data_IF_112256144561
#
_entry.id   IF_112256144561
#
_cell.length_a   1.000
_cell.length_b   1.000
_cell.length_c   1.000
_cell.angle_alpha   90.00
_cell.angle_beta   90.00
_cell.angle_gamma   90.00
#
_symmetry.space_group_name_H-M   'P 1'
#
loop_
_entity.id
_entity.type
_entity.pdbx_description
1 polymer ?
#
# COMPACT_ATOMS: atom_id res chain seq x y z
N UNK A 1 22.23 -12.61 -50.33
CA UNK A 1 23.29 -11.63 -51.79
C UNK A 1 24.55 -11.87 -50.90
N UNK A 2 25.66 -10.96 -51.69
CA UNK A 2 27.25 -11.69 -50.86
C UNK A 2 26.68 -10.51 -49.34
N UNK A 3 27.28 -11.18 -48.52
CA UNK A 3 26.86 -10.38 -46.97
C UNK A 3 25.81 -11.26 -46.41
N UNK A 4 24.59 -11.80 -47.20
CA UNK A 4 23.65 -12.32 -46.32
C UNK A 4 23.91 -13.69 -45.51
N UNK A 5 23.90 -13.82 -44.27
CA UNK A 5 23.58 -14.67 -43.41
C UNK A 5 23.21 -16.08 -43.70
N UNK A 6 23.82 -16.76 -44.59
CA UNK A 6 23.11 -18.38 -45.21
C UNK A 6 22.21 -19.28 -44.12
N UNK A 7 22.72 -19.48 -42.57
CA UNK A 7 21.92 -20.11 -41.50
C UNK A 7 22.41 -19.13 -40.15
N UNK A 8 21.66 -19.35 -39.00
CA UNK A 8 22.04 -19.02 -37.53
C UNK A 8 22.28 -20.80 -36.86
N UNK A 9 23.51 -20.28 -36.44
CA UNK A 9 23.84 -21.51 -35.66
C UNK A 9 23.42 -21.24 -33.90
N UNK A 10 22.59 -21.82 -33.32
CA UNK A 10 22.69 -22.20 -31.40
C UNK A 10 23.13 -23.18 -31.13
N UNK A 11 24.02 -22.84 -30.14
CA UNK A 11 25.31 -23.94 -29.56
C UNK A 11 25.16 -24.31 -28.62
N UNK A 12 24.11 -23.06 -27.42
CA UNK A 12 23.61 -23.37 -25.93
C UNK A 12 22.46 -23.40 -26.05
N UNK A 13 21.86 -23.78 -24.70
CA UNK A 13 20.48 -24.07 -24.24
C UNK A 13 20.73 -22.73 -22.91
N UNK A 14 21.93 -21.90 -22.60
CA UNK A 14 21.50 -20.55 -22.02
C UNK A 14 21.65 -19.37 -23.39
N UNK A 15 20.11 -18.72 -22.86
CA UNK A 15 19.61 -17.55 -23.28
C UNK A 15 19.21 -16.44 -23.00
N UNK A 16 18.77 -15.58 -22.96
CA UNK A 16 18.01 -14.32 -21.83
C UNK A 16 17.12 -13.80 -22.98
N UNK A 17 15.88 -13.83 -21.80
CA UNK A 17 15.26 -13.11 -22.18
C UNK A 17 15.43 -11.21 -21.60
N UNK A 18 14.40 -10.41 -22.17
CA UNK A 18 15.12 -9.25 -21.98
C UNK A 18 13.44 -8.59 -21.98
N UNK A 19 12.97 -7.69 -20.82
CA UNK A 19 11.66 -7.72 -20.28
C UNK A 19 11.75 -6.11 -19.78
N UNK A 20 10.44 -4.97 -20.80
CA UNK A 20 10.87 -3.71 -20.51
C UNK A 20 10.13 -3.92 -18.91
N UNK A 21 10.35 -3.12 -17.79
CA UNK A 21 9.60 -3.17 -16.81
C UNK A 21 9.28 -1.61 -16.65
N UNK A 22 8.18 -1.32 -15.37
CA UNK A 22 7.82 -0.18 -15.28
C UNK A 22 8.71 -0.09 -13.63
N UNK A 23 9.12 1.55 -13.15
CA UNK A 23 9.65 1.70 -11.91
C UNK A 23 9.34 0.65 -10.26
N UNK A 24 7.75 0.22 -10.19
CA UNK A 24 7.72 -0.26 -9.07
C UNK A 24 8.12 -1.68 -9.62
N UNK A 25 7.84 -2.59 -10.63
CA UNK A 25 8.52 -3.95 -11.35
C UNK A 25 10.10 -3.66 -11.39
N UNK A 26 10.52 -2.80 -11.64
CA UNK A 26 11.97 -3.12 -11.08
C UNK A 26 12.48 -2.95 -9.76
N UNK A 27 11.82 -1.97 -9.00
CA UNK A 27 11.79 -2.27 -7.64
C UNK A 27 12.03 -3.46 -6.78
N UNK A 28 11.03 -4.15 -7.26
CA UNK A 28 10.10 -5.34 -6.77
C UNK A 28 11.56 -6.54 -7.23
N UNK A 29 11.67 -6.75 -8.42
CA UNK A 29 12.73 -7.97 -9.30
C UNK A 29 13.98 -7.34 -9.11
N UNK A 30 14.19 -6.36 -8.55
CA UNK A 30 16.28 -5.81 -8.41
C UNK A 30 16.52 -6.83 -6.72
N UNK A 31 14.89 -7.28 -6.31
CA UNK A 31 15.54 -8.10 -5.03
C UNK A 31 15.62 -9.50 -5.37
N UNK A 32 15.10 -9.94 -6.03
CA UNK A 32 14.90 -11.14 -6.43
C UNK A 32 16.67 -11.88 -7.53
N UNK A 33 16.62 -13.03 -6.81
CA UNK A 33 17.84 -13.81 -7.66
C UNK A 33 17.59 -14.69 -9.11
N UNK A 34 16.23 -14.96 -8.26
CA UNK A 34 15.56 -15.92 -9.22
C UNK A 34 14.00 -16.37 -9.65
N UNK A 35 13.34 -16.37 -11.10
CA UNK A 35 12.18 -15.94 -11.07
C UNK A 35 11.58 -17.42 -12.00
N UNK A 36 10.36 -17.62 -11.38
CA UNK A 36 9.51 -18.59 -12.68
C UNK A 36 8.98 -17.36 -13.92
N UNK A 37 9.58 -18.18 -14.93
CA UNK A 37 8.48 -17.00 -16.25
C UNK A 37 7.45 -18.68 -16.60
N UNK A 38 6.29 -17.73 -17.07
CA UNK A 38 5.58 -18.99 -17.87
C UNK A 38 5.46 -18.03 -19.09
N UNK A 39 5.52 -19.41 -19.99
CA UNK A 39 5.45 -19.10 -21.76
C UNK A 39 4.20 -19.17 -22.20
N UNK A 40 3.77 -17.72 -22.89
CA UNK A 40 1.93 -17.92 -23.31
C UNK A 40 1.48 -18.89 -24.63
N UNK A 41 2.45 -19.03 -25.07
CA UNK A 41 2.62 -19.62 -26.13
C UNK A 41 2.20 -21.04 -26.04
N UNK A 42 3.02 -21.89 -24.83
CA UNK A 42 2.45 -23.31 -24.61
C UNK A 42 1.99 -23.58 -23.36
N UNK A 43 1.59 -22.58 -22.31
CA UNK A 43 1.79 -22.37 -20.97
C UNK A 43 2.78 -23.16 -20.25
N UNK A 44 3.82 -23.33 -20.83
CA UNK A 44 4.70 -23.74 -19.95
C UNK A 44 5.91 -23.00 -19.27
N UNK A 45 6.17 -23.65 -17.64
CA UNK A 45 7.09 -22.81 -16.95
C UNK A 45 8.47 -23.16 -16.78
N UNK A 46 9.42 -21.76 -16.84
CA UNK A 46 11.01 -22.69 -16.50
C UNK A 46 11.33 -21.35 -15.51
N UNK A 47 11.95 -21.35 -14.94
CA UNK A 47 12.93 -20.95 -13.56
C UNK A 47 14.11 -20.66 -14.52
N UNK A 48 14.35 -19.32 -14.44
CA UNK A 48 15.47 -18.03 -14.39
C UNK A 48 16.28 -17.37 -13.46
N UNK A 49 17.53 -17.33 -13.65
CA UNK A 49 17.84 -16.27 -13.08
C UNK A 49 17.66 -14.74 -13.58
N UNK A 50 17.35 -14.06 -12.53
CA UNK A 50 17.17 -12.41 -13.12
C UNK A 50 17.99 -11.65 -12.74
N UNK A 51 18.36 -10.50 -13.38
CA UNK A 51 19.06 -9.38 -12.78
C UNK A 51 18.25 -8.33 -13.74
N UNK A 52 18.32 -7.30 -12.91
CA UNK A 52 17.72 -6.02 -13.37
C UNK A 52 18.65 -4.72 -13.89
N UNK A 53 18.70 -3.88 -15.01
CA UNK A 53 19.24 -3.10 -15.28
C UNK A 53 19.21 -1.82 -15.51
N UNK A 54 19.19 -0.77 -15.84
CA UNK A 54 18.79 -0.09 -16.26
C UNK A 54 19.54 1.17 -17.52
N UNK A 55 19.26 0.79 -18.81
CA UNK A 55 19.33 0.95 -20.30
C UNK A 55 19.22 2.67 -20.75
N UNK A 56 19.48 3.45 -20.74
CA UNK A 56 19.18 4.91 -21.40
C UNK A 56 17.68 5.27 -20.64
N UNK A 57 17.90 5.14 -19.33
CA UNK A 57 16.54 5.66 -18.67
C UNK A 57 15.52 4.77 -18.40
N UNK A 58 16.00 3.50 -19.44
CA UNK A 58 14.42 2.81 -18.63
C UNK A 58 15.28 1.01 -18.50
N UNK A 59 14.24 0.58 -18.08
CA UNK A 59 14.18 -0.79 -16.79
C UNK A 59 13.63 -1.24 -17.69
N UNK A 60 15.10 -2.39 -17.42
CA UNK A 60 14.80 -3.82 -17.97
C UNK A 60 15.41 -4.90 -17.01
N UNK A 61 14.47 -6.22 -17.10
CA UNK A 61 14.95 -7.40 -16.25
C UNK A 61 15.39 -8.08 -17.49
N UNK A 62 16.30 -8.94 -17.14
CA UNK A 62 17.50 -9.85 -17.62
C UNK A 62 16.89 -10.78 -17.41
N UNK A 63 16.46 -12.20 -17.93
CA UNK A 63 16.09 -13.52 -17.57
C UNK A 63 17.03 -14.68 -18.02
N UNK A 64 18.12 -15.01 -17.61
CA UNK A 64 18.93 -16.05 -18.01
C UNK A 64 18.18 -17.29 -17.50
N UNK A 65 18.14 -17.95 -18.75
CA UNK A 65 17.56 -19.76 -18.43
C UNK A 65 18.63 -20.75 -19.69
N UNK A 66 18.54 -21.66 -18.83
CA UNK A 66 19.59 -22.82 -19.27
C UNK A 66 18.93 -24.12 -20.14
N UNK A 67 17.06 -24.01 -20.85
CA UNK A 67 16.42 -24.48 -21.17
C UNK A 67 15.68 -24.57 -21.79
N UNK A 68 15.24 -25.23 -22.49
CA UNK A 68 13.96 -24.71 -23.73
C UNK A 68 14.37 -23.63 -24.95
N UNK A 69 15.83 -23.91 -25.16
CA UNK A 69 16.32 -22.77 -26.48
C UNK A 69 15.40 -23.40 -27.84
N UNK A 70 15.65 -24.75 -27.92
CA UNK A 70 14.87 -25.49 -29.35
C UNK A 70 13.55 -25.19 -29.37
N UNK A 71 12.95 -24.65 -28.11
CA UNK A 71 11.27 -24.38 -28.44
C UNK A 71 11.14 -22.98 -28.81
N UNK A 72 12.35 -22.41 -28.93
CA UNK A 72 12.05 -20.60 -28.05
C UNK A 72 12.80 -19.83 -29.58
N UNK A 73 14.02 -20.76 -30.11
CA UNK A 73 14.88 -20.31 -31.21
C UNK A 73 14.49 -19.82 -32.22
N UNK A 74 13.52 -19.96 -32.74
CA UNK A 74 12.88 -18.67 -33.94
C UNK A 74 11.77 -17.61 -33.55
N UNK A 75 11.89 -17.53 -32.19
CA UNK A 75 10.53 -16.64 -31.38
C UNK A 75 11.72 -15.20 -31.52
N UNK A 76 11.82 -13.68 -31.85
CA UNK A 76 12.04 -13.24 -31.37
C UNK A 76 11.69 -12.47 -30.21
N UNK A 77 10.12 -12.42 -29.96
CA UNK A 77 9.23 -11.87 -29.23
C UNK A 77 8.74 -13.10 -28.46
N UNK A 78 8.50 -12.82 -27.32
CA UNK A 78 7.60 -13.31 -26.26
C UNK A 78 7.16 -13.45 -25.71
N UNK A 79 5.59 -13.50 -25.80
CA UNK A 79 4.53 -13.49 -24.27
C UNK A 79 4.59 -14.00 -22.91
N UNK A 80 5.27 -13.59 -21.71
CA UNK A 80 5.48 -14.25 -20.98
C UNK A 80 4.82 -13.24 -19.69
N UNK A 81 4.28 -14.33 -18.38
CA UNK A 81 4.14 -14.02 -17.26
C UNK A 81 5.22 -14.40 -16.31
N UNK A 82 5.62 -13.07 -15.62
CA UNK A 82 7.00 -13.09 -14.37
C UNK A 82 5.85 -13.32 -13.19
N UNK A 83 6.17 -14.64 -12.72
CA UNK A 83 5.43 -15.64 -11.70
C UNK A 83 5.60 -14.71 -10.13
N UNK A 84 5.80 -13.76 -9.91
CA UNK A 84 6.30 -13.12 -8.30
C UNK A 84 5.86 -13.48 -7.14
N UNK A 85 5.66 -14.66 -6.86
CA UNK A 85 5.03 -15.18 -5.90
C UNK A 85 5.13 -14.74 -4.11
N UNK A 86 5.64 -13.14 -4.04
CA UNK A 86 6.38 -13.00 -2.87
C UNK A 86 5.60 -12.00 -1.98
N UNK A 87 4.61 -11.65 -1.93
CA UNK A 87 3.30 -11.24 -1.17
C UNK A 87 2.62 -12.09 -0.50
N UNK A 88 2.71 -12.00 0.54
CA UNK A 88 1.73 -12.73 1.76
C UNK A 88 0.69 -11.52 2.06
N UNK A 89 -0.63 -11.77 2.19
CA UNK A 89 -1.30 -10.47 2.70
C UNK A 89 -2.72 -11.36 2.11
N UNK A 90 -3.94 -10.23 2.32
CA UNK A 90 -4.97 -10.06 2.12
C UNK A 90 -5.60 -9.76 0.60
N UNK A 91 -5.72 -11.01 0.10
CA UNK A 91 -6.67 -10.26 -1.42
C UNK A 91 -7.93 -9.68 -1.48
N UNK A 92 -7.85 -8.24 -2.15
CA UNK A 92 -9.16 -7.74 -2.29
C UNK A 92 -9.21 -7.03 -3.49
N UNK A 93 -10.65 -7.41 -4.03
CA UNK A 93 -10.87 -6.42 -5.09
C UNK A 93 -10.53 -5.02 -4.70
N UNK A 94 -10.08 -4.11 -5.97
CA UNK A 94 -9.54 -2.93 -6.40
C UNK A 94 -11.24 -2.05 -6.13
N UNK A 95 -12.43 -2.51 -6.64
CA UNK A 95 -13.33 -1.87 -6.12
C UNK A 95 -13.82 -1.14 -4.31
N UNK A 96 -12.89 -2.60 -3.96
CA UNK A 96 -13.30 -2.35 -2.19
C UNK A 96 -12.10 -1.59 -1.86
N UNK A 97 -11.59 -0.53 -2.48
CA UNK A 97 -10.66 0.56 -2.21
C UNK A 97 -10.93 1.79 -2.70
N UNK A 98 -11.18 2.73 -0.97
CA UNK A 98 -11.33 4.23 -1.30
C UNK A 98 -10.35 4.97 -0.29
N UNK A 99 -10.80 6.53 -0.27
CA UNK A 99 -9.43 6.92 0.28
C UNK A 99 -10.82 7.97 1.27
N UNK A 100 -10.45 8.50 1.87
CA UNK A 100 -11.17 8.99 3.35
C UNK A 100 -10.08 9.86 3.45
N UNK A 101 -10.26 11.16 3.65
CA UNK A 101 -9.57 12.43 4.35
C UNK A 101 -10.09 12.98 5.85
N UNK A 102 -8.44 12.49 6.37
CA UNK A 102 -8.28 13.22 7.96
C UNK A 102 -7.56 14.31 8.06
N UNK A 103 -7.79 15.23 9.33
CA UNK A 103 -6.65 15.93 9.67
C UNK A 103 -5.32 14.97 10.16
N UNK A 104 -4.28 15.41 9.62
CA UNK A 104 -2.85 15.04 10.04
C UNK A 104 -2.16 16.19 11.55
N UNK A 105 -2.34 15.15 12.64
CA UNK A 105 -2.32 15.66 13.72
C UNK A 105 -0.55 15.14 14.42
N UNK A 106 0.40 16.13 14.40
CA UNK A 106 1.76 15.13 14.93
C UNK A 106 1.34 14.64 15.96
N UNK A 107 2.04 13.41 16.40
CA UNK A 107 1.51 12.81 17.16
C UNK A 107 2.32 13.05 18.78
N UNK A 108 2.95 14.52 18.98
CA UNK A 108 3.10 14.84 20.49
C UNK A 108 1.97 15.56 21.15
N UNK A 109 0.61 15.64 20.25
CA UNK A 109 -0.36 16.26 20.80
C UNK A 109 -1.65 15.09 20.91
N UNK A 110 -1.39 13.85 20.72
CA UNK A 110 -2.14 12.79 21.51
C UNK A 110 -1.50 12.62 22.97
N UNK A 111 -2.71 12.66 23.98
CA UNK A 111 -3.22 12.11 24.89
C UNK A 111 -3.83 11.20 25.46
N UNK A 112 -3.86 10.97 27.14
CA UNK A 112 -4.02 9.96 27.10
C UNK A 112 -5.69 10.13 28.07
N UNK A 113 -6.74 9.98 28.05
CA UNK A 113 -8.12 10.37 28.63
C UNK A 113 -7.48 9.73 30.15
N UNK A 114 -7.32 10.40 30.77
CA UNK A 114 -7.10 10.21 32.22
C UNK A 114 -7.42 8.90 33.04
N UNK A 115 -8.84 8.71 32.97
CA UNK A 115 -9.90 7.12 33.72
C UNK A 115 -10.03 6.08 32.78
N UNK A 116 -10.12 6.37 31.43
CA UNK A 116 -10.47 5.51 30.59
C UNK A 116 -9.22 5.25 29.48
N UNK A 117 -8.87 3.74 28.99
CA UNK A 117 -8.03 3.69 27.82
C UNK A 117 -8.61 4.54 26.77
N UNK A 118 -9.11 5.44 26.75
CA UNK A 118 -9.35 6.34 25.58
C UNK A 118 -8.08 7.32 25.20
N UNK A 119 -7.83 7.46 23.95
CA UNK A 119 -6.73 8.27 23.44
C UNK A 119 -7.30 9.50 22.91
N UNK A 120 -6.73 10.73 22.75
CA UNK A 120 -7.66 11.62 22.31
C UNK A 120 -6.69 12.97 22.05
N UNK A 121 -7.09 14.04 21.96
CA UNK A 121 -6.22 15.77 21.71
C UNK A 121 -6.91 16.79 22.94
N UNK A 122 -5.83 16.97 23.42
CA UNK A 122 -6.32 18.61 24.06
C UNK A 122 -6.40 19.50 23.12
N UNK A 123 -7.48 20.34 23.20
CA UNK A 123 -7.93 21.69 22.70
C UNK A 123 -8.22 22.68 23.46
N UNK A 124 -7.64 23.83 23.08
CA UNK A 124 -8.10 25.09 23.52
C UNK A 124 -9.20 25.69 23.61
N UNK A 125 -9.90 25.86 24.27
CA UNK A 125 -11.44 26.41 24.71
C UNK A 125 -11.37 28.09 25.33
N UNK A 126 -11.53 28.64 24.79
CA UNK A 126 -12.46 30.31 25.23
C UNK A 126 -13.59 29.73 26.01
N UNK A 127 -13.12 30.44 27.62
CA UNK A 127 -14.25 30.49 28.67
C UNK A 127 -15.29 32.10 27.99
N UNK A 128 -16.57 31.90 28.65
CA UNK A 128 -17.18 32.95 28.43
C UNK A 128 -16.75 34.27 29.50
N UNK A 129 -16.22 34.30 30.35
CA UNK A 129 -14.94 34.87 31.57
C UNK A 129 -13.55 35.33 30.51
N UNK A 130 -13.49 35.03 29.46
CA UNK A 130 -12.19 35.27 28.76
C UNK A 130 -11.04 34.78 29.13
N UNK A 131 -11.03 33.54 29.88
CA UNK A 131 -10.26 32.46 30.43
C UNK A 131 -10.06 31.59 29.66
N UNK A 132 -8.80 31.40 29.05
CA UNK A 132 -8.22 29.76 27.94
C UNK A 132 -8.25 29.15 29.24
N UNK A 133 -9.02 27.89 28.96
CA UNK A 133 -8.50 26.63 29.14
C UNK A 133 -8.80 25.28 28.40
N UNK A 134 -8.69 24.21 28.70
CA UNK A 134 -8.78 23.15 27.97
C UNK A 134 -9.93 21.78 28.34
N UNK A 135 -9.80 21.34 26.56
CA UNK A 135 -10.64 20.23 27.11
C UNK A 135 -10.41 18.55 26.28
N UNK A 136 -10.79 17.74 26.51
CA UNK A 136 -10.38 16.47 26.20
C UNK A 136 -11.06 15.77 25.05
N UNK A 137 -10.33 15.76 24.24
CA UNK A 137 -11.46 15.34 22.82
C UNK A 137 -11.35 13.66 22.99
N UNK A 138 -12.21 12.96 23.04
CA UNK A 138 -12.07 11.93 22.38
C UNK A 138 -12.14 11.35 21.20
N UNK A 139 -10.81 10.61 20.81
CA UNK A 139 -10.91 10.75 19.50
C UNK A 139 -10.45 9.51 18.66
N UNK A 140 -10.73 8.75 17.76
CA UNK A 140 -10.39 7.83 16.83
C UNK A 140 -9.43 7.89 16.54
N UNK A 141 -7.97 7.76 17.02
CA UNK A 141 -6.49 7.97 16.24
C UNK A 141 -5.88 6.66 15.46
N UNK A 142 -6.16 7.08 14.05
CA UNK A 142 -5.92 6.11 13.16
C UNK A 142 -4.47 6.34 12.77
N UNK A 143 -4.16 5.17 12.04
CA UNK A 143 -2.03 5.43 11.31
C UNK A 143 -2.25 5.48 10.23
N UNK A 144 -1.45 5.94 9.10
CA UNK A 144 -1.23 5.53 8.14
C UNK A 144 -0.25 4.15 8.19
N UNK A 145 -0.44 3.03 7.64
CA UNK A 145 0.21 1.51 7.78
C UNK A 145 1.48 1.23 6.71
N UNK A 146 1.57 2.71 5.63
CA UNK A 146 2.49 2.82 4.95
C UNK A 146 3.49 3.27 5.34
N UNK A 147 2.78 4.57 6.74
CA UNK A 147 4.21 5.52 7.41
C UNK A 147 5.51 4.62 7.71
N UNK A 148 6.53 4.87 7.50
CA UNK A 148 7.60 4.50 8.38
C UNK A 148 7.81 5.16 10.47
N UNK A 149 7.78 4.09 11.11
CA UNK A 149 7.95 4.33 12.28
C UNK A 149 8.68 4.75 13.24
N UNK A 150 8.85 6.01 13.71
CA UNK A 150 10.17 6.89 14.32
C UNK A 150 10.86 6.25 14.83
N UNK A 151 10.53 5.13 16.10
CA UNK A 151 11.32 4.16 16.85
C UNK A 151 11.25 2.80 16.18
N UNK A 152 10.49 2.69 15.33
CA UNK A 152 10.12 1.08 14.93
C UNK A 152 8.71 0.75 15.81
N UNK A 153 7.93 1.62 16.90
CA UNK A 153 6.80 1.49 17.44
C UNK A 153 5.83 2.85 16.98
N UNK A 154 6.58 3.76 17.52
CA UNK A 154 5.28 5.47 16.95
C UNK A 154 5.46 5.57 15.77
N UNK A 155 4.06 5.86 15.86
CA UNK A 155 3.91 6.60 14.15
C UNK A 155 4.64 8.23 14.60
N UNK A 156 4.94 8.78 13.39
CA UNK A 156 5.07 10.68 13.29
C UNK A 156 3.94 11.40 13.45
N UNK A 157 3.16 10.51 12.91
CA UNK A 157 1.42 11.35 13.35
C UNK A 157 -0.05 10.32 13.31
N UNK A 158 -0.67 11.00 13.86
CA UNK A 158 -2.52 10.60 14.26
C UNK A 158 -3.60 11.02 13.03
N UNK A 159 -4.27 10.36 12.34
CA UNK A 159 -5.11 10.49 11.93
C UNK A 159 -6.36 10.38 12.88
N UNK A 160 -7.22 11.94 12.60
CA UNK A 160 -8.34 12.13 12.84
C UNK A 160 -9.36 12.32 12.24
N UNK A 161 -10.58 11.69 12.42
CA UNK A 161 -11.50 12.25 11.58
C UNK A 161 -12.16 13.55 11.45
N UNK A 162 -12.15 13.97 10.20
CA UNK A 162 -13.13 15.41 10.14
C UNK A 162 -13.61 15.52 11.02
N UNK A 163 -15.01 14.90 11.28
CA UNK A 163 -15.99 14.68 12.36
C UNK A 163 -15.77 14.86 13.72
N UNK A 164 -15.05 14.73 13.98
CA UNK A 164 -14.49 14.41 15.69
C UNK A 164 -13.69 15.68 15.83
N UNK A 165 -12.87 16.31 15.03
CA UNK A 165 -12.26 18.38 14.96
C UNK A 165 -13.10 18.85 14.10
N UNK A 166 -12.56 20.33 14.04
CA UNK A 166 -12.61 21.44 13.35
C UNK A 166 -11.83 22.15 13.04
N UNK A 167 -11.26 22.46 11.55
CA UNK A 167 -10.46 23.09 10.93
C UNK A 167 -10.39 24.94 11.99
N UNK A 168 -8.99 24.97 12.53
CA UNK A 168 -8.72 25.83 13.21
C UNK A 168 -9.02 25.88 14.70
N UNK A 169 -9.17 24.31 14.60
CA UNK A 169 -8.59 23.81 16.73
C UNK A 169 -7.40 23.93 17.02
N UNK A 170 -7.16 24.78 18.16
CA UNK A 170 -6.12 24.50 18.45
C UNK A 170 -5.64 23.65 19.71
N UNK A 171 -5.04 22.85 19.22
CA UNK A 171 -4.38 21.60 20.05
C UNK A 171 -2.99 21.83 21.42
N UNK A 172 -2.94 21.54 22.22
CA UNK A 172 -2.41 22.01 23.08
C UNK A 172 -1.40 20.38 23.56
N UNK A 173 -0.01 20.18 23.32
CA UNK A 173 0.65 19.26 23.57
C UNK A 173 0.97 18.72 25.04
N UNK A 174 0.42 17.47 25.94
CA UNK A 174 0.70 17.51 27.26
C UNK A 174 1.74 17.80 28.35
N UNK A 175 2.79 17.73 27.30
CA UNK A 175 4.23 17.67 27.97
C UNK A 175 4.97 19.19 28.05
N UNK A 176 4.47 19.80 26.60
CA UNK A 176 5.31 21.20 26.46
C UNK A 176 4.62 22.30 26.56
N UNK A 177 3.36 22.04 26.49
CA UNK A 177 1.89 23.27 26.36
C UNK A 177 2.24 23.96 25.35
N UNK A 178 2.82 23.55 23.98
CA UNK A 178 2.93 23.90 22.72
C UNK A 178 1.64 23.74 22.21
N UNK A 179 1.51 25.00 21.12
CA UNK A 179 0.64 24.70 20.11
C UNK A 179 0.58 24.48 18.96
N UNK A 180 -0.58 23.69 18.40
CA UNK A 180 -0.78 23.26 16.83
C UNK A 180 -2.15 23.90 16.56
N UNK A 181 -2.49 24.53 15.75
CA UNK A 181 -3.79 24.85 14.70
C UNK A 181 -3.87 23.84 13.72
N UNK A 182 -5.32 22.75 13.69
CA UNK A 182 -5.59 21.88 12.96
C UNK A 182 -5.92 22.44 11.82
N UNK A 183 -5.30 21.85 10.50
CA UNK A 183 -5.53 22.67 9.33
C UNK A 183 -5.04 21.71 7.99
N UNK A 184 -3.84 20.62 8.50
CA UNK A 184 -3.19 20.08 7.63
C UNK A 184 -3.96 18.80 7.76
N UNK A 185 -4.47 18.38 6.19
CA UNK A 185 -5.39 17.27 6.05
C UNK A 185 -4.45 16.41 5.02
N UNK A 186 -5.11 14.90 4.98
CA UNK A 186 -3.90 14.20 4.61
C UNK A 186 -5.10 12.90 3.97
N UNK A 187 -5.11 11.91 3.01
CA UNK A 187 -6.23 10.81 2.49
C UNK A 187 -5.48 9.56 2.40
N UNK A 188 -6.24 9.25 3.64
CA UNK A 188 -5.42 7.35 3.75
C UNK A 188 -6.45 6.39 3.02
N UNK A 189 -5.73 5.68 2.21
CA UNK A 189 -6.66 4.61 1.46
C UNK A 189 -6.76 3.56 2.88
N UNK A 190 -7.77 2.91 2.63
CA UNK A 190 -8.90 1.83 2.91
C UNK A 190 -10.07 1.22 2.84
N UNK A 191 -10.70 0.04 3.23
CA UNK A 191 -11.72 -0.39 3.20
C UNK A 191 -12.74 -0.20 3.83
N UNK A 192 -14.04 -0.37 3.51
CA UNK A 192 -15.23 -0.14 4.51
C UNK A 192 -15.40 -2.01 4.89
N UNK A 193 -15.44 -1.82 6.42
CA UNK A 193 -15.21 -3.32 6.77
C UNK A 193 -17.11 -3.02 7.63
N UNK A 194 -18.05 -4.41 7.47
CA UNK A 194 -19.42 -4.67 7.92
C UNK A 194 -19.78 -5.21 8.41
N UNK A 195 -18.58 -5.93 9.60
CA UNK A 195 -18.94 -7.12 10.39
C UNK A 195 -20.18 -6.77 11.71
N UNK A 196 -20.32 -5.75 12.03
CA UNK A 196 -20.92 -4.88 13.31
C UNK A 196 -22.55 -4.53 12.93
N UNK A 197 -22.36 -4.87 11.10
CA UNK A 197 -24.31 -4.50 11.11
C UNK A 197 -24.07 -2.82 10.14
N UNK A 198 -22.66 -2.25 10.41
CA UNK A 198 -22.79 -0.81 10.03
C UNK A 198 -21.33 -0.26 9.15
N UNK A 199 -20.92 0.28 8.63
CA UNK A 199 -19.90 0.39 7.43
C UNK A 199 -18.89 0.94 8.24
N UNK A 200 -17.75 0.74 8.92
CA UNK A 200 -16.74 1.06 9.29
C UNK A 200 -15.49 0.84 8.44
N UNK A 201 -14.29 2.60 8.23
CA UNK A 201 -13.15 2.67 7.67
C UNK A 201 -12.04 2.13 8.38
N UNK A 202 -11.42 1.52 7.64
CA UNK A 202 -9.90 0.62 8.06
C UNK A 202 -9.00 0.73 7.05
N UNK A 203 -7.75 1.82 7.41
CA UNK A 203 -7.08 1.81 6.78
C UNK A 203 -6.46 0.50 6.28
N UNK A 204 -5.43 0.43 4.92
CA UNK A 204 -4.99 -0.35 4.11
C UNK A 204 -3.85 -0.11 4.05
N UNK A 205 -2.49 -0.95 4.05
CA UNK A 205 -1.19 -0.99 3.71
C UNK A 205 -1.31 -2.06 2.38
N UNK A 206 -0.95 -1.50 1.37
CA UNK A 206 -1.17 -1.92 -0.11
C UNK A 206 0.62 -2.41 -0.40
N UNK A 207 0.36 -3.99 -0.40
CA UNK A 207 1.96 -4.96 -0.90
C UNK A 207 1.61 -4.47 -2.50
N UNK A 208 0.77 -5.18 -2.98
CA UNK A 208 1.14 -5.33 -4.19
C UNK A 208 -0.38 -4.79 -4.74
N UNK A 209 -0.51 -4.80 -6.21
CA UNK A 209 -1.95 -4.04 -6.98
C UNK A 209 -1.93 -4.64 -8.58
N UNK A 210 -2.56 -5.39 -9.08
CA UNK A 210 -2.88 -5.48 -10.30
C UNK A 210 -4.33 -5.02 -10.49
N UNK A 211 -4.73 -4.90 -11.94
CA UNK A 211 -5.50 -4.89 -12.94
C UNK A 211 -7.02 -5.26 -11.98
N UNK A 212 -6.96 -5.94 -11.42
CA UNK A 212 -8.00 -7.31 -10.89
C UNK A 212 -8.26 -6.70 -9.02
N UNK A 213 -7.29 -7.04 -8.59
CA UNK A 213 -7.16 -7.18 -7.38
C UNK A 213 -5.91 -6.42 -6.51
N UNK A 214 -5.59 -6.38 -5.27
CA UNK A 214 -5.15 -5.35 -4.34
C UNK A 214 -4.50 -6.78 -3.75
N UNK A 215 -2.93 -6.72 -3.00
CA UNK A 215 -2.70 -7.16 -2.05
C UNK A 215 -2.23 -6.34 -0.72
N UNK A 216 -2.92 -6.32 0.41
CA UNK A 216 -2.42 -5.80 1.39
C UNK A 216 -2.12 -6.66 2.83
N UNK A 217 -1.35 -5.67 3.63
CA UNK A 217 -0.48 -6.11 4.86
C UNK A 217 -2.07 -6.64 5.53
N UNK A 218 -1.61 -7.62 6.62
CA UNK A 218 -2.62 -8.53 7.06
C UNK A 218 -1.69 -8.03 8.92
N UNK A 219 -2.81 -7.80 9.80
CA UNK A 219 -2.55 -7.21 11.11
C UNK A 219 -1.46 -5.90 11.42
N UNK A 220 -2.26 -5.36 10.61
CA UNK A 220 -2.11 -3.24 10.53
C UNK A 220 -2.98 -2.98 11.72
N UNK A 221 -2.82 -2.08 12.20
CA UNK A 221 -3.67 -1.63 13.23
C UNK A 221 -5.00 -1.17 12.99
N UNK A 222 -5.87 -0.98 13.10
CA UNK A 222 -7.51 -0.73 12.40
C UNK A 222 -7.41 -1.29 11.50
N UNK A 223 -6.70 -2.19 10.83
CA UNK A 223 -6.76 -2.49 9.56
C UNK A 223 -7.96 -3.98 9.46
N UNK A 224 -8.09 -4.52 8.47
CA UNK A 224 -8.93 -6.08 8.34
C UNK A 224 -8.22 -7.01 8.46
N UNK A 225 -9.01 -8.16 8.95
CA UNK A 225 -8.67 -9.36 9.14
C UNK A 225 -9.27 -10.65 7.81
N UNK A 226 -8.56 -11.48 7.92
CA UNK A 226 -8.77 -12.63 6.59
C UNK A 226 -10.59 -12.76 6.63
N UNK A 227 -11.25 -12.33 7.73
CA UNK A 227 -12.70 -12.81 7.69
C UNK A 227 -13.64 -11.84 8.10
N UNK A 228 -12.97 -10.82 8.15
CA UNK A 228 -13.64 -9.35 8.00
C UNK A 228 -14.77 -9.79 6.53
N UNK A 229 -16.11 -9.01 6.92
CA UNK A 229 -16.83 -8.87 5.81
C UNK A 229 -16.35 -7.49 5.12
N UNK A 230 -16.17 -7.10 4.05
CA UNK A 230 -15.90 -5.95 3.26
C UNK A 230 -16.90 -5.52 2.26
N UNK A 231 -17.26 -3.55 2.06
CA UNK A 231 -17.96 -3.97 0.52
C UNK A 231 -17.43 -3.81 -0.36
N UNK A 232 -17.59 -4.85 -1.17
CA UNK A 232 -17.17 -5.10 -2.76
C UNK A 232 -16.36 -4.25 -3.31
N UNK A 233 -17.73 -3.25 -3.22
CA UNK A 233 -17.32 -1.96 -3.63
C UNK A 233 -17.79 -0.53 -3.41
N UNK A 234 -16.63 0.18 -2.54
CA UNK A 234 -16.66 1.27 -1.43
C UNK A 234 -17.52 2.41 -2.41
N UNK A 235 -17.94 2.38 -3.44
CA UNK A 235 -18.65 3.48 -3.69
C UNK A 235 -20.33 3.34 -3.49
N UNK A 236 -20.53 2.10 -3.43
CA UNK A 236 -21.71 1.66 -2.75
C UNK A 236 -21.84 2.05 -1.13
N UNK A 237 -21.26 2.23 -0.43
CA UNK A 237 -21.31 2.30 1.06
C UNK A 237 -20.53 3.59 1.45
N UNK A 238 -21.91 4.42 1.99
CA UNK A 238 -21.34 5.16 3.15
C UNK A 238 -20.73 4.95 4.76
N UNK A 239 -19.69 5.59 5.12
CA UNK A 239 -19.47 4.98 6.17
C UNK A 239 -20.58 5.38 7.50
N UNK A 240 -20.84 4.28 8.56
CA UNK A 240 -21.77 4.37 9.24
C UNK A 240 -23.14 4.04 8.66
N UNK A 241 -23.23 3.96 7.87
CA UNK A 241 -24.27 3.67 6.87
C UNK A 241 -24.81 1.86 7.88
N UNK A 242 -26.19 2.07 8.18
CA UNK A 242 -26.63 0.47 8.61
C UNK A 242 -26.77 -0.45 7.22
N UNK A 243 -26.67 -1.61 7.99
CA UNK A 243 -26.48 -2.70 6.77
C UNK A 243 -28.23 -3.36 7.08
N UNK A 244 -28.75 -3.39 6.24
CA UNK A 244 -30.26 -4.45 6.35
C UNK A 244 -29.67 -5.59 5.93
#
# INVERSE_FOLDING_TARGET
KAGDPVYKLVTSEEWQLVVPVSDRQFAKLSTMTSIKVKFLKDGQTQNGTIETQQIQGKNYAFITLQNGMARYADERFLNVELVTNIESGLKIPNTAITKKEFYKIPAAYRTSGGDSNSYGVLREVLKDDGTMTTEFINATLYTDPQEDLVDGETPAYYYIDKAELEAGDVLIASDSQTKYTVQETENLKGVYRLNLGYAVFCPIRVEDQNEEFTIIASGTSRGIDMYDYIAADASTVQENQIME
#
